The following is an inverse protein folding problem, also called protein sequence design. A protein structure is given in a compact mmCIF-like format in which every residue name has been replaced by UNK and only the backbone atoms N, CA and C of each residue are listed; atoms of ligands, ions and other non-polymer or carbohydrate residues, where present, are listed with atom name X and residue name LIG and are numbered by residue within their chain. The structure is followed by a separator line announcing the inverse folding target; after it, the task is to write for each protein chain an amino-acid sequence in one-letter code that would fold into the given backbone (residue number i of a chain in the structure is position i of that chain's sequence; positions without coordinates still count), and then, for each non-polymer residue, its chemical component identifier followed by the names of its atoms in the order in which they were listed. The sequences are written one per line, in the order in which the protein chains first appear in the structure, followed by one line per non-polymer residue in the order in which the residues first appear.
data_IF_362377062865
#
_entry.id   IF_362377062865
#
_cell.length_a   1.000
_cell.length_b   1.000
_cell.length_c   1.000
_cell.angle_alpha   90.00
_cell.angle_beta   90.00
_cell.angle_gamma   90.00
#
_symmetry.space_group_name_H-M   'P 1'
#
loop_
_entity.id
_entity.type
_entity.pdbx_description
1 polymer ?
#
# COMPACT_ATOMS: atom_id res chain seq x y z
N UNK A 1 9.10 -5.20 -13.25
CA UNK A 1 7.91 -3.92 -13.58
C UNK A 1 7.94 -2.68 -12.14
N UNK A 2 8.74 -1.46 -12.45
CA UNK A 2 9.01 -0.56 -11.07
C UNK A 2 8.05 -0.28 -10.45
N UNK A 3 6.36 -0.42 -11.27
CA UNK A 3 4.85 0.16 -10.54
C UNK A 3 4.75 -0.78 -9.67
N UNK A 4 5.47 -2.20 -9.70
CA UNK A 4 4.85 -3.06 -8.09
C UNK A 4 5.29 -2.68 -6.93
N UNK A 5 7.00 -2.01 -6.75
CA UNK A 5 7.25 -1.55 -5.74
C UNK A 5 7.02 -0.35 -5.44
N UNK A 6 6.64 0.64 -6.33
CA UNK A 6 6.28 2.15 -6.00
C UNK A 6 4.42 2.48 -6.90
N UNK A 7 3.50 2.21 -5.82
CA UNK A 7 2.17 2.26 -5.81
C UNK A 7 1.91 3.57 -6.35
N UNK A 8 2.89 4.79 -6.32
CA UNK A 8 2.47 6.31 -6.58
C UNK A 8 2.43 6.00 -8.20
N UNK A 9 3.86 5.33 -8.84
CA UNK A 9 3.57 5.39 -10.49
C UNK A 9 2.08 4.96 -10.87
N UNK A 10 1.09 4.52 -10.29
CA UNK A 10 0.31 3.40 -11.29
C UNK A 10 -0.99 4.96 -10.82
N UNK A 11 -0.68 4.95 -12.26
CA UNK A 11 -1.52 6.67 -12.99
C UNK A 11 -2.87 6.09 -13.55
N UNK A 12 -4.24 6.43 -13.91
CA UNK A 12 -4.84 6.88 -14.38
C UNK A 12 -4.92 5.31 -15.67
N UNK A 13 -3.59 5.73 -16.86
CA UNK A 13 -2.83 5.14 -18.12
C UNK A 13 -2.73 3.95 -17.65
N UNK A 14 -1.82 3.77 -16.64
CA UNK A 14 -1.37 2.30 -15.90
C UNK A 14 -2.43 1.57 -15.73
N UNK A 15 -3.53 2.30 -14.61
CA UNK A 15 -4.57 1.56 -14.47
C UNK A 15 -5.62 0.94 -15.60
N UNK A 16 -5.70 1.55 -16.45
CA UNK A 16 -6.33 1.15 -17.65
C UNK A 16 -5.32 0.10 -18.86
N UNK A 17 -3.99 -0.04 -18.59
CA UNK A 17 -3.23 -0.62 -19.31
C UNK A 17 -3.50 -2.50 -18.47
N UNK A 18 -3.63 -2.25 -17.17
CA UNK A 18 -3.28 -3.32 -16.17
C UNK A 18 -4.49 -3.69 -16.34
N UNK A 19 -5.74 -3.21 -16.25
CA UNK A 19 -7.37 -3.69 -16.15
C UNK A 19 -7.70 -4.59 -17.77
N UNK A 20 -6.81 -3.88 -19.00
CA UNK A 20 -6.54 -4.89 -19.87
C UNK A 20 -5.92 -5.96 -19.84
N UNK A 21 -5.04 -5.53 -19.69
CA UNK A 21 -3.44 -7.00 -19.11
C UNK A 21 -4.75 -8.14 -18.66
N UNK A 22 -4.88 -7.95 -17.73
CA UNK A 22 -5.56 -8.83 -16.52
C UNK A 22 -6.82 -9.09 -16.73
N UNK A 23 -8.10 -8.44 -17.29
CA UNK A 23 -9.07 -9.26 -17.80
C UNK A 23 -9.91 -8.41 -16.66
N UNK A 24 -9.27 -7.38 -15.65
CA UNK A 24 -10.12 -6.79 -14.47
C UNK A 24 -10.60 -5.67 -14.63
N UNK A 25 -11.43 -4.87 -13.64
CA UNK A 25 -12.02 -3.60 -13.98
C UNK A 25 -11.12 -2.66 -13.92
N UNK A 26 -11.15 -1.47 -13.42
CA UNK A 26 -10.47 -0.47 -13.51
C UNK A 26 -10.77 0.31 -12.10
N UNK A 27 -12.14 -0.06 -11.76
CA UNK A 27 -12.62 -0.05 -10.70
C UNK A 27 -12.36 -1.11 -9.33
N UNK A 28 -12.02 -2.40 -9.65
CA UNK A 28 -11.26 -3.09 -8.88
C UNK A 28 -10.08 -3.40 -8.23
N UNK A 29 -9.12 -2.86 -9.84
CA UNK A 29 -8.13 -1.94 -9.09
C UNK A 29 -7.57 -0.77 -7.91
N UNK A 30 -8.67 0.16 -8.80
CA UNK A 30 -8.94 1.33 -7.42
C UNK A 30 -8.73 1.17 -6.23
N UNK A 31 -10.13 -0.24 -5.72
CA UNK A 31 -10.22 -0.83 -4.57
C UNK A 31 -9.07 -1.35 -3.77
N UNK A 32 -8.33 -2.36 -5.18
CA UNK A 32 -7.41 -2.59 -4.15
C UNK A 32 -6.18 -2.10 -4.22
N UNK A 33 -5.80 -0.99 -4.85
CA UNK A 33 -5.06 -0.29 -4.74
C UNK A 33 -5.38 0.41 -3.01
N UNK A 34 -6.10 1.22 -2.57
CA UNK A 34 -6.75 1.84 -1.75
C UNK A 34 -6.88 0.67 -0.47
N UNK A 35 -6.86 -0.34 -0.18
CA UNK A 35 -6.94 -1.12 0.27
C UNK A 35 -5.72 -1.39 0.63
N UNK A 36 -4.66 -2.01 -0.06
CA UNK A 36 -3.23 -1.72 -0.08
C UNK A 36 -2.76 -0.87 0.85
N UNK A 37 -3.17 0.34 0.66
CA UNK A 37 -2.44 1.83 1.23
C UNK A 37 -2.70 1.89 2.66
N UNK A 38 -4.12 0.92 2.74
CA UNK A 38 -4.69 1.45 4.44
C UNK A 38 -4.02 -0.03 5.00
N UNK A 39 -3.66 -0.74 4.62
CA UNK A 39 -2.61 -2.38 5.34
C UNK A 39 -1.20 -1.11 5.43
N UNK A 40 -0.55 -0.78 3.95
CA UNK A 40 0.57 0.16 4.42
C UNK A 40 0.61 1.00 5.49
N UNK A 41 -0.61 1.54 5.53
CA UNK A 41 -0.66 2.59 6.79
C UNK A 41 -0.73 1.66 8.07
N UNK A 42 -1.46 1.07 8.28
CA UNK A 42 -1.96 0.29 9.70
C UNK A 42 -0.21 -0.43 9.67
N UNK A 43 0.49 -1.17 9.14
CA UNK A 43 2.04 -1.93 9.61
C UNK A 43 2.89 -0.99 9.35
N UNK A 44 2.68 0.82 8.92
CA UNK A 44 3.69 1.69 9.52
C UNK A 44 3.47 2.17 10.91
N UNK A 45 1.94 2.25 11.30
CA UNK A 45 1.79 2.81 12.38
C UNK A 45 2.07 1.80 13.79
N UNK A 46 1.50 0.69 13.36
CA UNK A 46 2.03 -0.91 14.29
C UNK A 46 3.73 -0.74 14.61
N UNK A 47 4.08 -0.81 13.65
CA UNK A 47 6.06 -0.48 13.87
C UNK A 47 6.14 0.94 14.10
N UNK A 48 5.78 2.01 14.47
CA UNK A 48 5.69 2.95 14.77
C UNK A 48 5.57 2.73 16.72
N UNK A 49 4.23 2.20 17.17
CA UNK A 49 3.76 1.78 18.29
C UNK A 49 5.09 0.94 18.77
N UNK A 50 5.27 -0.60 18.31
CA UNK A 50 6.34 -1.27 18.61
C UNK A 50 7.79 -0.64 18.94
N UNK A 51 8.22 0.63 18.65
CA UNK A 51 9.67 1.00 18.51
C UNK A 51 9.02 2.33 19.68
N UNK A 52 8.03 2.86 20.28
CA UNK A 52 7.67 3.22 21.34
C UNK A 52 7.86 2.72 22.85
N UNK A 53 6.89 1.69 22.58
CA UNK A 53 6.67 0.44 23.73
C UNK A 53 8.40 0.09 23.78
N UNK A 54 8.89 -0.33 22.74
CA UNK A 54 10.65 -0.88 23.38
C UNK A 54 11.10 0.45 23.47
N UNK A 55 10.93 1.11 23.62
CA UNK A 55 11.47 2.56 24.08
C UNK A 55 11.42 2.77 25.56
N UNK A 56 9.90 3.18 26.11
CA UNK A 56 9.47 2.81 27.28
C UNK A 56 10.02 1.66 28.06
N UNK A 57 10.14 0.35 27.44
CA UNK A 57 10.59 -0.91 28.49
C UNK A 57 12.51 -0.58 28.71
N UNK A 58 13.12 0.05 27.55
CA UNK A 58 14.25 0.27 27.85
C UNK A 58 14.59 1.31 29.12
N UNK A 59 13.60 2.40 29.75
CA UNK A 59 13.74 2.39 31.15
C UNK A 59 13.13 2.78 32.11
N UNK A 60 12.40 1.20 32.14
CA UNK A 60 12.19 0.48 32.96
C UNK A 60 12.90 -0.13 33.67
#
# INVERSE_FOLDING_TARGET
PRERLNHTLINGSRRKRIARGSGTRVEDINRMIKNYMQMKNMMKNMGKMGKVAKRMMKYM
#
